data_IF_415831928701
#
_entry.id   IF_415831928701
#
_cell.length_a   1.000
_cell.length_b   1.000
_cell.length_c   1.000
_cell.angle_alpha   90.00
_cell.angle_beta   90.00
_cell.angle_gamma   90.00
#
_symmetry.space_group_name_H-M   'P 1'
#
loop_
_entity.id
_entity.type
_entity.pdbx_description
1 polymer ?
#
# COMPACT_ATOMS: atom_id res chain seq x y z
N UNK A 1 -18.45 -14.94 10.01
CA UNK A 1 -17.42 -14.04 9.66
C UNK A 1 -16.27 -14.42 8.50
N UNK A 2 -15.83 -13.97 7.51
CA UNK A 2 -14.41 -14.30 7.06
C UNK A 2 -13.70 -13.21 8.04
N UNK A 3 -12.32 -13.65 8.69
CA UNK A 3 -11.90 -12.66 9.18
C UNK A 3 -10.88 -11.90 8.22
N UNK A 4 -10.59 -10.46 8.77
CA UNK A 4 -10.22 -9.84 7.45
C UNK A 4 -9.03 -9.47 6.90
N UNK A 5 -8.03 -10.60 7.44
CA UNK A 5 -6.89 -11.11 6.66
C UNK A 5 -7.03 -12.19 5.58
N UNK A 6 -8.64 -12.65 5.74
CA UNK A 6 -8.59 -13.60 4.61
C UNK A 6 -9.55 -12.59 3.33
N UNK A 7 -9.79 -11.70 3.80
CA UNK A 7 -10.35 -10.81 2.50
C UNK A 7 -9.08 -10.29 2.02
N UNK A 8 -8.07 -9.57 2.64
CA UNK A 8 -7.00 -8.64 1.98
C UNK A 8 -6.06 -9.84 1.16
N UNK A 9 -6.50 -11.36 1.37
CA UNK A 9 -5.22 -12.24 1.00
C UNK A 9 -5.96 -12.55 -0.68
N UNK A 10 -7.56 -12.66 -0.29
CA UNK A 10 -8.40 -12.70 -1.27
C UNK A 10 -7.54 -11.74 -2.66
N UNK A 11 -8.10 -10.25 -2.04
CA UNK A 11 -7.87 -9.03 -2.56
C UNK A 11 -6.34 -9.39 -3.26
N UNK A 12 -5.34 -9.57 -2.38
CA UNK A 12 -4.07 -9.23 -3.07
C UNK A 12 -4.14 -10.08 -4.31
N UNK A 13 -4.33 -11.35 -4.56
CA UNK A 13 -3.89 -12.61 -5.38
C UNK A 13 -4.09 -11.81 -6.77
N UNK A 14 -5.02 -11.10 -7.35
CA UNK A 14 -4.80 -10.04 -9.10
C UNK A 14 -3.29 -10.01 -8.86
N UNK A 15 -2.96 -9.30 -7.96
CA UNK A 15 -1.99 -8.32 -7.81
C UNK A 15 -0.50 -9.20 -8.21
N UNK A 16 -0.83 -10.75 -7.58
CA UNK A 16 0.29 -11.79 -7.59
C UNK A 16 0.62 -12.10 -8.95
N UNK A 17 -0.64 -12.88 -9.18
CA UNK A 17 -1.29 -12.87 -11.15
C UNK A 17 -0.56 -11.84 -11.91
N UNK A 18 -1.00 -10.58 -11.56
CA UNK A 18 -0.54 -9.48 -12.31
C UNK A 18 1.45 -9.40 -12.42
N UNK A 19 1.87 -9.20 -11.23
CA UNK A 19 3.33 -8.32 -11.22
C UNK A 19 3.86 -9.97 -11.22
N UNK A 20 4.16 -11.01 -10.57
CA UNK A 20 4.81 -11.89 -10.71
C UNK A 20 5.31 -12.38 -12.08
N UNK A 21 4.94 -12.41 -13.08
CA UNK A 21 5.50 -12.51 -14.47
C UNK A 21 7.17 -11.30 -14.49
N UNK A 22 6.67 -10.27 -13.76
CA UNK A 22 7.80 -9.18 -14.15
C UNK A 22 8.51 -8.60 -13.04
N UNK A 23 8.61 -9.40 -12.24
CA UNK A 23 9.84 -9.62 -11.46
C UNK A 23 11.00 -9.72 -11.85
N UNK A 24 11.86 -9.97 -12.85
CA UNK A 24 12.91 -9.01 -12.89
C UNK A 24 12.80 -8.14 -14.09
N UNK A 25 11.72 -7.79 -14.12
CA UNK A 25 11.87 -6.28 -15.12
C UNK A 25 11.99 -5.13 -14.46
N UNK A 26 12.43 -3.61 -15.14
CA UNK A 26 12.46 -2.63 -14.21
C UNK A 26 11.41 -2.15 -13.34
N UNK A 27 11.21 -2.03 -12.54
CA UNK A 27 10.58 -1.69 -11.33
C UNK A 27 8.99 -0.77 -12.21
N UNK A 28 9.18 0.27 -12.76
CA UNK A 28 8.50 1.45 -13.30
C UNK A 28 7.87 0.75 -14.33
N UNK A 29 8.13 -0.62 -15.13
CA UNK A 29 6.96 -0.86 -16.40
C UNK A 29 6.21 -1.74 -15.49
N UNK A 30 6.06 -2.34 -14.16
CA UNK A 30 5.02 -2.84 -13.89
C UNK A 30 4.35 -2.15 -12.51
N UNK A 31 4.63 -0.83 -12.43
CA UNK A 31 4.19 0.16 -11.62
C UNK A 31 3.26 1.23 -12.42
N UNK A 32 3.86 1.14 -14.15
CA UNK A 32 3.30 2.12 -15.05
C UNK A 32 1.63 0.74 -15.07
N UNK A 33 2.21 -0.30 -15.39
CA UNK A 33 0.96 -1.65 -15.82
C UNK A 33 0.22 -1.40 -14.83
N UNK A 34 0.16 -1.75 -13.32
CA UNK A 34 -0.97 -1.51 -12.68
C UNK A 34 -1.63 -0.42 -12.48
N UNK A 35 -0.30 1.41 -12.60
CA UNK A 35 -1.19 2.29 -12.80
C UNK A 35 -2.22 2.71 -13.47
N UNK A 36 -2.03 1.70 -14.48
CA UNK A 36 -2.53 1.89 -16.24
C UNK A 36 -3.99 1.05 -15.39
N UNK A 37 -4.16 -0.30 -14.96
CA UNK A 37 -5.51 -1.05 -14.43
C UNK A 37 -5.92 0.10 -13.55
N UNK A 38 -5.38 0.59 -12.38
CA UNK A 38 -5.99 1.07 -11.93
C UNK A 38 -6.70 2.38 -12.18
N UNK A 39 -6.26 3.26 -13.10
CA UNK A 39 -6.79 4.32 -13.91
C UNK A 39 -8.32 3.85 -14.67
N UNK A 40 -7.65 2.57 -15.20
CA UNK A 40 -8.93 2.02 -15.76
C UNK A 40 -10.15 1.51 -14.88
N UNK A 41 -9.97 1.14 -13.60
CA UNK A 41 -10.91 0.92 -12.79
C UNK A 41 -11.60 1.88 -11.96
N UNK A 42 -10.49 2.94 -11.75
CA UNK A 42 -10.81 3.98 -10.84
C UNK A 42 -11.95 4.78 -11.81
N UNK A 43 -11.68 5.11 -13.22
CA UNK A 43 -12.84 5.63 -14.00
C UNK A 43 -13.96 5.12 -14.23
N UNK A 44 -14.06 3.44 -14.21
CA UNK A 44 -15.24 3.07 -14.74
C UNK A 44 -16.18 2.66 -13.29
N UNK A 45 -15.62 3.08 -12.02
CA UNK A 45 -16.25 3.43 -10.86
C UNK A 45 -16.86 4.57 -10.54
N UNK A 46 -15.77 5.86 -10.78
CA UNK A 46 -16.14 7.14 -10.42
C UNK A 46 -17.42 7.44 -12.05
N UNK A 47 -17.42 6.86 -12.89
CA UNK A 47 -18.58 6.83 -14.17
C UNK A 47 -19.81 5.91 -13.60
N UNK A 48 -19.99 4.97 -12.94
CA UNK A 48 -20.93 4.39 -12.83
C UNK A 48 -21.70 5.02 -11.69
N UNK A 49 -21.11 6.02 -10.71
CA UNK A 49 -21.56 6.56 -9.64
C UNK A 49 -22.15 8.05 -9.73
N UNK A 50 -21.21 8.03 -10.67
CA UNK A 50 -21.28 9.85 -10.58
C UNK A 50 -22.56 10.05 -11.96
N UNK A 51 -23.21 11.10 -11.39
CA UNK A 51 -24.12 11.64 -12.55
C UNK A 51 -23.49 12.72 -13.48
N UNK A 52 -23.25 12.10 -14.47
CA UNK A 52 -22.28 12.77 -15.29
C UNK A 52 -23.09 13.92 -16.32
N UNK A 53 -24.88 14.52 -16.28
CA UNK A 53 -25.65 15.20 -16.79
C UNK A 53 -25.74 16.24 -15.93
N UNK A 54 -25.70 15.98 -14.48
CA UNK A 54 -25.81 17.05 -13.75
C UNK A 54 -24.59 17.54 -13.36
N UNK A 55 -23.34 17.29 -13.73
CA UNK A 55 -22.22 17.73 -13.36
C UNK A 55 -22.08 18.92 -14.61
N UNK A 56 -22.20 17.62 -15.98
CA UNK A 56 -22.08 19.11 -16.72
C UNK A 56 -23.34 20.42 -16.55
N UNK A 57 -24.78 20.22 -16.66
CA UNK A 57 -25.16 21.08 -16.27
C UNK A 57 -24.59 22.38 -15.07
N UNK A 58 -24.35 21.86 -14.27
CA UNK A 58 -23.91 22.54 -12.87
C UNK A 58 -22.74 23.59 -13.73
N UNK A 59 -21.39 22.82 -14.50
CA UNK A 59 -20.18 23.45 -15.21
C UNK A 59 -20.79 23.93 -15.82
N UNK A 60 -21.74 23.77 -16.84
CA UNK A 60 -22.36 24.96 -17.74
C UNK A 60 -23.07 25.75 -17.19
N UNK A 61 -23.25 25.81 -16.22
CA UNK A 61 -24.20 27.00 -15.35
C UNK A 61 -22.61 28.16 -14.77
N UNK A 62 -21.67 27.21 -14.41
CA UNK A 62 -20.58 27.97 -13.76
C UNK A 62 -19.90 29.02 -15.08
N UNK A 63 -20.23 28.30 -16.25
CA UNK A 63 -19.39 29.11 -17.33
C UNK A 63 -20.46 30.41 -17.26
N UNK A 64 -21.40 30.08 -17.85
CA UNK A 64 -22.33 31.27 -18.24
C UNK A 64 -22.44 32.65 -17.12
N UNK A 65 -21.76 32.44 -16.01
CA UNK A 65 -21.76 33.61 -14.56
C UNK A 65 -20.86 34.07 -15.29
N UNK A 66 -19.39 33.02 -15.27
CA UNK A 66 -17.84 33.76 -16.06
C UNK A 66 -18.25 34.79 -17.26
N UNK A 67 -18.96 34.27 -18.14
CA UNK A 67 -19.38 34.75 -19.11
C UNK A 67 -20.19 36.18 -19.13
N UNK A 68 -21.45 36.21 -18.19
CA UNK A 68 -21.99 37.68 -17.18
C UNK A 68 -20.89 38.13 -16.59
N UNK A 69 -19.86 38.00 -15.79
CA UNK A 69 -18.77 38.46 -15.09
C UNK A 69 -17.78 39.14 -16.99
N UNK A 70 -17.95 38.94 -17.84
CA UNK A 70 -17.17 39.08 -18.30
C UNK A 70 -17.50 40.63 -19.42
N UNK A 71 -19.18 40.15 -19.48
CA UNK A 71 -19.99 41.07 -20.49
C UNK A 71 -20.55 42.25 -19.52
N UNK A 72 -20.72 42.41 -17.90
CA UNK A 72 -20.67 43.27 -16.63
C UNK A 72 -19.94 43.97 -16.59
N UNK A 73 -18.62 43.81 -16.79
CA UNK A 73 -17.51 44.52 -16.04
C UNK A 73 -17.40 45.91 -15.34
N UNK A 74 -18.47 46.28 -15.65
CA UNK A 74 -18.86 47.77 -14.97
C UNK A 74 -20.02 47.73 -14.30
N UNK A 75 -20.69 46.93 -13.90
CA UNK A 75 -22.12 46.81 -13.37
C UNK A 75 -21.19 46.49 -11.78
N UNK A 76 -21.28 46.79 -10.51
CA UNK A 76 -20.51 46.73 -9.85
C UNK A 76 -21.76 45.16 -8.58
N UNK A 77 -22.63 45.40 -8.68
CA UNK A 77 -23.57 44.45 -8.65
C UNK A 77 -24.31 43.66 -8.84
N UNK A 78 -24.09 43.39 -10.48
CA UNK A 78 -23.94 42.23 -11.23
C UNK A 78 -22.48 41.58 -11.24
N UNK A 79 -21.43 42.12 -11.06
CA UNK A 79 -20.52 41.43 -10.24
C UNK A 79 -20.55 40.70 -8.99
N UNK A 80 -21.45 40.85 -7.83
CA UNK A 80 -20.82 40.27 -7.04
C UNK A 80 -22.33 39.44 -6.65
N UNK A 81 -22.95 39.14 -7.22
CA UNK A 81 -24.33 38.45 -7.81
C UNK A 81 -23.92 37.22 -8.71
N UNK A 82 -23.03 37.57 -9.93
CA UNK A 82 -22.50 36.37 -10.59
C UNK A 82 -21.15 35.84 -10.18
N UNK A 83 -20.57 36.53 -8.91
CA UNK A 83 -19.50 35.75 -8.04
C UNK A 83 -20.30 34.71 -6.96
N UNK A 84 -21.31 35.11 -6.12
CA UNK A 84 -22.10 34.30 -5.39
C UNK A 84 -23.00 33.23 -5.87
N UNK A 85 -23.23 33.47 -7.29
CA UNK A 85 -23.60 32.34 -8.01
C UNK A 85 -22.57 30.83 -8.30
N UNK A 86 -21.86 31.63 -8.63
CA UNK A 86 -20.10 30.69 -9.04
C UNK A 86 -19.81 29.99 -7.75
N UNK A 87 -19.63 30.83 -6.79
CA UNK A 87 -19.87 30.07 -5.52
C UNK A 87 -20.26 28.95 -5.11
N UNK A 88 -21.80 29.40 -5.15
CA UNK A 88 -22.62 28.12 -4.90
C UNK A 88 -23.09 27.56 -6.08
N UNK A 89 -23.01 27.51 -7.38
CA UNK A 89 -22.68 26.18 -8.14
C UNK A 89 -21.37 25.31 -8.11
N UNK A 90 -20.33 25.98 -7.53
CA UNK A 90 -19.07 25.15 -7.62
C UNK A 90 -19.27 24.05 -5.92
N UNK A 91 -19.58 25.01 -5.31
CA UNK A 91 -20.25 24.14 -3.66
C UNK A 91 -21.09 22.72 -4.72
N UNK A 92 -22.27 23.18 -4.85
CA UNK A 92 -23.18 21.90 -5.66
C UNK A 92 -22.12 20.96 -6.62
N UNK A 93 -21.00 21.47 -7.50
CA UNK A 93 -20.45 20.84 -8.35
C UNK A 93 -19.83 20.05 -7.30
N UNK A 94 -19.37 20.41 -6.13
CA UNK A 94 -18.66 19.66 -5.21
C UNK A 94 -19.18 18.84 -4.54
N UNK A 95 -20.59 18.51 -4.40
CA UNK A 95 -21.34 17.45 -3.66
C UNK A 95 -21.63 16.75 -4.75
N UNK A 96 -21.68 17.03 -5.96
CA UNK A 96 -22.17 15.77 -6.94
C UNK A 96 -20.55 15.04 -7.08
N UNK A 97 -19.56 15.79 -6.48
CA UNK A 97 -18.10 14.66 -6.17
C UNK A 97 -18.04 13.72 -5.48
N UNK A 98 -18.85 14.07 -4.16
CA UNK A 98 -18.61 13.55 -3.21
C UNK A 98 -19.25 12.02 -3.26
N UNK A 99 -19.93 11.45 -3.85
CA UNK A 99 -20.80 10.54 -4.15
C UNK A 99 -19.76 9.65 -5.03
N UNK A 100 -19.23 10.06 -6.07
CA UNK A 100 -18.15 9.06 -6.55
C UNK A 100 -16.64 8.85 -6.00
N UNK A 101 -16.81 10.10 -4.80
CA UNK A 101 -15.27 10.42 -4.14
C UNK A 101 -15.51 9.06 -2.97
N UNK A 102 -16.46 8.79 -2.66
CA UNK A 102 -16.33 7.90 -1.09
C UNK A 102 -16.64 6.55 -2.16
N UNK A 103 -16.90 6.38 -3.28
CA UNK A 103 -16.90 4.98 -4.18
C UNK A 103 -14.82 4.85 -4.45
N UNK A 104 -14.75 5.78 -5.25
CA UNK A 104 -13.73 6.11 -5.61
C UNK A 104 -12.34 5.65 -4.61
N UNK A 105 -12.53 6.23 -3.47
CA UNK A 105 -11.21 6.53 -2.19
C UNK A 105 -10.80 5.35 -1.66
N UNK A 106 -11.91 3.64 -1.24
CA UNK A 106 -12.12 2.64 -0.82
C UNK A 106 -11.14 1.89 -1.82
N UNK A 107 -11.41 2.16 -3.65
CA UNK A 107 -10.65 1.36 -4.71
C UNK A 107 -9.09 1.60 -4.71
N UNK A 108 -9.32 3.16 -4.39
CA UNK A 108 -7.59 3.72 -4.89
C UNK A 108 -6.99 2.42 -3.21
N UNK A 109 -7.42 3.32 -2.11
CA UNK A 109 -7.01 2.23 -1.04
C UNK A 109 -6.86 1.04 -0.91
N UNK A 110 -7.61 0.09 -1.22
CA UNK A 110 -6.99 -1.27 -1.86
C UNK A 110 -5.64 -1.18 -2.61
N UNK A 111 -5.54 -0.82 -3.30
CA UNK A 111 -4.36 -0.51 -4.58
C UNK A 111 -3.09 -0.45 -3.94
N UNK A 112 -3.49 1.09 -3.29
CA UNK A 112 -1.96 1.07 -2.38
C UNK A 112 -2.00 0.38 -0.87
N UNK A 113 -3.10 -0.11 -0.41
CA UNK A 113 -2.58 -1.36 0.32
C UNK A 113 -2.06 -2.87 -0.10
N UNK A 114 -2.27 -3.13 -1.63
CA UNK A 114 -1.83 -4.66 -2.08
C UNK A 114 -0.69 -4.06 -2.73
N UNK A 115 -0.16 -3.10 -3.18
CA UNK A 115 1.02 -2.52 -4.23
C UNK A 115 2.57 -2.37 -2.88
N UNK A 116 1.81 -1.31 -1.61
CA UNK A 116 3.42 -1.61 -0.64
C UNK A 116 3.57 -3.00 0.12
N UNK A 117 3.56 -4.73 -0.43
CA UNK A 117 4.25 -5.26 -0.12
C UNK A 117 5.46 -5.66 -1.55
N UNK A 118 5.19 -5.15 -2.41
CA UNK A 118 5.64 -5.06 -3.95
C UNK A 118 6.71 -4.09 -4.09
N UNK A 119 6.42 -2.62 -3.82
CA UNK A 119 7.29 -1.67 -4.06
C UNK A 119 7.97 -0.67 -2.56
N UNK A 120 7.61 -1.58 -1.70
CA UNK A 120 8.32 -0.48 -0.81
C UNK A 120 9.34 -1.40 -0.04
N UNK A 121 9.41 -2.46 -0.51
CA UNK A 121 11.16 -3.45 -0.11
C UNK A 121 11.17 -4.27 -1.06
N UNK A 122 12.23 -4.33 -1.10
CA UNK A 122 12.78 -5.70 -2.26
C UNK A 122 12.95 -6.64 -1.63
N UNK A 123 13.28 -7.97 -2.06
CA UNK A 123 13.56 -9.10 -1.12
C UNK A 123 15.16 -9.04 -1.30
N UNK A 124 15.64 -10.06 -0.03
CA UNK A 124 17.16 -9.99 0.04
C UNK A 124 17.56 -10.49 -0.88
N UNK A 125 19.20 -9.93 -1.58
CA UNK A 125 19.69 -10.86 -2.21
C UNK A 125 20.65 -11.80 -1.35
N UNK A 126 21.21 -12.71 -1.72
CA UNK A 126 22.63 -13.53 -1.70
C UNK A 126 23.96 -13.13 -0.95
N UNK A 127 23.71 -13.39 0.30
CA UNK A 127 25.12 -12.55 0.77
C UNK A 127 24.88 -11.00 1.36
N UNK A 128 23.68 -10.63 1.50
CA UNK A 128 22.85 -9.76 1.86
C UNK A 128 22.75 -9.76 3.51
N UNK A 129 22.74 -9.18 4.81
CA UNK A 129 21.92 -9.85 5.71
C UNK A 129 21.05 -8.78 6.14
N UNK A 130 20.29 -8.95 6.78
CA UNK A 130 18.92 -8.05 7.27
C UNK A 130 18.75 -8.33 9.00
N UNK A 131 18.05 -7.16 9.86
CA UNK A 131 17.50 -7.43 10.94
C UNK A 131 16.51 -7.94 11.05
N UNK A 132 16.14 -9.25 11.72
CA UNK A 132 14.99 -9.75 12.41
C UNK A 132 14.60 -8.85 13.50
N UNK A 133 13.28 -8.50 13.95
CA UNK A 133 12.79 -8.34 15.07
C UNK A 133 11.72 -8.57 15.91
N UNK A 134 11.85 -8.82 16.84
CA UNK A 134 10.83 -9.47 17.26
C UNK A 134 10.29 -8.35 18.53
N UNK A 135 8.78 -8.12 18.64
CA UNK A 135 7.96 -7.52 19.83
C UNK A 135 7.20 -8.31 20.45
N UNK A 136 7.24 -8.14 22.01
CA UNK A 136 6.95 -8.68 22.44
C UNK A 136 5.55 -7.65 23.57
N UNK A 137 4.51 -8.33 23.83
CA UNK A 137 3.95 -7.41 24.23
C UNK A 137 3.98 -6.99 25.88
N UNK A 138 3.84 -6.34 26.26
CA UNK A 138 4.39 -5.82 27.56
C UNK A 138 4.23 -6.25 29.16
N UNK A 139 3.25 -7.15 28.80
CA UNK A 139 2.59 -7.91 30.02
C UNK A 139 3.33 -9.10 29.70
N UNK A 140 3.69 -9.50 28.80
CA UNK A 140 4.54 -10.84 28.29
C UNK A 140 5.97 -10.38 28.50
N UNK A 141 6.78 -9.66 28.94
CA UNK A 141 8.21 -9.52 28.56
C UNK A 141 8.89 -10.39 29.27
N UNK A 142 8.79 -11.19 30.21
CA UNK A 142 9.54 -12.10 30.34
C UNK A 142 9.63 -13.21 29.01
N UNK A 143 8.95 -13.62 28.02
CA UNK A 143 9.32 -14.07 27.26
C UNK A 143 10.24 -14.07 26.05
N UNK A 144 10.71 -12.54 26.52
CA UNK A 144 11.94 -12.27 25.61
C UNK A 144 13.74 -12.83 26.33
N UNK A 145 13.53 -13.27 27.50
CA UNK A 145 14.61 -14.31 27.81
C UNK A 145 14.56 -15.46 27.77
N UNK A 146 13.48 -16.09 26.71
CA UNK A 146 13.13 -17.75 26.48
C UNK A 146 12.94 -17.52 24.81
N UNK A 147 12.97 -16.23 23.89
CA UNK A 147 12.94 -16.17 22.44
C UNK A 147 14.38 -16.67 22.01
N UNK A 148 13.82 -17.77 20.81
CA UNK A 148 15.23 -18.03 20.18
C UNK A 148 14.74 -18.12 18.98
N UNK A 149 15.80 -17.38 17.62
CA UNK A 149 15.30 -18.10 16.35
C UNK A 149 15.99 -18.84 15.64
N UNK A 150 15.91 -20.08 15.52
CA UNK A 150 16.56 -21.33 14.51
C UNK A 150 16.69 -20.77 13.11
N UNK A 151 17.82 -20.71 12.54
CA UNK A 151 18.25 -20.64 11.24
C UNK A 151 18.20 -21.93 10.66
N UNK A 152 18.03 -21.86 9.23
CA UNK A 152 17.82 -22.97 8.31
C UNK A 152 18.78 -23.22 7.14
N UNK A 153 18.56 -23.81 6.04
CA UNK A 153 19.81 -24.03 5.13
C UNK A 153 19.72 -22.75 4.49
N UNK A 154 18.76 -21.85 3.88
CA UNK A 154 18.36 -20.30 3.49
C UNK A 154 19.27 -19.00 4.04
N UNK A 155 19.29 -19.38 5.93
CA UNK A 155 19.44 -18.09 6.35
C UNK A 155 20.16 -18.39 7.35
N UNK A 156 21.18 -17.66 7.27
CA UNK A 156 21.70 -18.13 8.68
C UNK A 156 21.95 -17.06 9.87
N UNK A 157 21.91 -17.42 10.88
CA UNK A 157 21.67 -16.77 11.90
C UNK A 157 22.89 -16.09 12.75
N UNK A 158 23.76 -14.87 12.28
CA UNK A 158 25.04 -14.35 12.34
C UNK A 158 24.84 -14.32 13.93
N UNK A 159 24.36 -13.70 14.78
CA UNK A 159 24.39 -13.19 16.01
C UNK A 159 23.82 -13.72 17.19
N UNK A 160 23.75 -13.72 18.39
CA UNK A 160 22.62 -13.74 19.65
C UNK A 160 21.71 -13.06 19.72
N UNK A 161 20.55 -13.14 20.25
CA UNK A 161 19.32 -12.21 19.78
C UNK A 161 20.11 -11.04 21.20
N UNK A 162 19.95 -9.88 20.36
CA UNK A 162 20.12 -8.42 21.39
C UNK A 162 18.82 -8.28 21.92
N UNK A 163 18.72 -8.34 23.23
CA UNK A 163 17.30 -7.98 23.95
C UNK A 163 17.23 -6.34 24.53
N UNK A 164 16.80 -5.90 24.61
CA UNK A 164 15.79 -4.75 24.57
C UNK A 164 14.80 -4.64 25.37
N UNK A 165 15.13 -4.54 26.78
CA UNK A 165 13.99 -4.64 27.60
C UNK A 165 12.88 -3.44 28.17
N UNK A 166 13.37 -2.16 27.29
CA UNK A 166 12.88 -1.14 27.43
C UNK A 166 11.70 -1.12 26.09
N UNK A 167 12.47 -1.38 25.01
CA UNK A 167 11.32 -1.52 24.24
C UNK A 167 10.65 -2.56 24.06
N UNK A 168 10.78 -3.85 24.44
CA UNK A 168 10.00 -4.94 24.69
C UNK A 168 10.36 -5.85 23.77
N UNK A 169 11.82 -5.85 23.09
CA UNK A 169 12.45 -6.01 21.56
C UNK A 169 13.34 -7.16 21.38
N UNK A 170 13.45 -7.90 20.63
CA UNK A 170 14.27 -8.80 20.52
C UNK A 170 15.07 -8.94 18.83
N UNK A 171 16.12 -8.53 18.64
CA UNK A 171 16.97 -8.57 16.98
C UNK A 171 18.23 -9.43 17.11
N UNK A 172 17.59 -10.05 15.48
CA UNK A 172 18.77 -11.22 15.23
C UNK A 172 19.42 -10.13 13.59
N UNK A 173 20.88 -10.22 13.44
CA UNK A 173 20.99 -10.32 12.46
C UNK A 173 21.09 -11.35 11.40
N UNK A 174 20.10 -11.54 10.42
CA UNK A 174 20.26 -12.97 9.83
C UNK A 174 20.92 -12.43 8.10
N UNK A 175 21.75 -13.35 7.53
CA UNK A 175 22.03 -13.57 6.29
C UNK A 175 21.43 -14.38 5.36
N UNK A 176 21.05 -13.71 3.88
CA UNK A 176 20.93 -15.07 2.85
C UNK A 176 22.04 -15.61 2.45
N UNK A 177 21.88 -16.89 2.39
CA UNK A 177 22.57 -18.01 1.77
C UNK A 177 22.27 -18.40 0.58
N UNK A 178 21.23 -18.79 0.34
CA UNK A 178 20.69 -19.41 -1.22
C UNK A 178 19.32 -18.47 -1.32
N UNK A 179 18.96 -18.57 -2.71
CA UNK A 179 17.56 -17.87 -3.19
C UNK A 179 16.39 -18.77 -3.10
N UNK A 180 15.47 -18.76 -2.95
CA UNK A 180 14.29 -18.96 -2.16
C UNK A 180 13.61 -18.47 -1.11
N UNK A 181 12.17 -19.38 -0.82
CA UNK A 181 11.60 -18.37 0.19
C UNK A 181 12.00 -19.49 1.58
N UNK A 182 11.84 -18.95 2.44
CA UNK A 182 12.46 -19.56 3.85
C UNK A 182 11.89 -19.02 4.65
N UNK A 183 11.16 -20.16 5.65
CA UNK A 183 10.37 -19.69 6.79
C UNK A 183 11.83 -19.39 8.31
N UNK A 184 11.59 -18.53 8.71
CA UNK A 184 12.11 -18.18 9.85
C UNK A 184 11.78 -18.57 11.03
N UNK A 185 11.80 -19.74 12.02
CA UNK A 185 10.89 -20.00 12.79
C UNK A 185 11.61 -19.64 14.59
N UNK A 186 10.26 -18.72 15.11
CA UNK A 186 10.89 -18.59 16.12
C UNK A 186 10.21 -19.49 17.30
N UNK A 187 11.44 -19.91 18.32
CA UNK A 187 10.75 -20.50 19.54
C UNK A 187 10.85 -20.13 20.80
N UNK A 188 8.92 -19.62 21.26
CA UNK A 188 9.08 -18.91 22.45
C UNK A 188 9.58 -19.63 23.92
N UNK A 189 9.57 -20.74 23.84
CA UNK A 189 10.06 -21.70 24.80
C UNK A 189 10.91 -22.53 24.88
N UNK A 190 11.61 -22.57 25.92
CA UNK A 190 13.01 -23.65 25.52
C UNK A 190 12.41 -25.36 25.39
N UNK A 191 11.07 -25.43 25.62
CA UNK A 191 10.62 -26.96 24.82
C UNK A 191 10.38 -26.64 23.37
N UNK A 192 10.33 -25.55 22.96
CA UNK A 192 9.75 -25.70 21.81
C UNK A 192 8.28 -25.69 21.04
N UNK A 193 7.62 -25.89 21.83
CA UNK A 193 6.27 -26.08 21.91
C UNK A 193 5.59 -24.91 21.14
N UNK A 194 6.14 -24.30 21.52
CA UNK A 194 5.26 -22.53 21.08
C UNK A 194 5.87 -22.03 19.89
N UNK A 195 5.85 -21.87 18.68
CA UNK A 195 6.57 -21.51 17.01
C UNK A 195 5.76 -20.49 16.26
N UNK A 196 6.23 -19.75 16.33
CA UNK A 196 5.60 -18.32 15.05
C UNK A 196 6.89 -18.54 13.86
N UNK A 197 5.91 -17.93 12.72
CA UNK A 197 6.78 -18.36 11.13
C UNK A 197 6.76 -16.99 11.04
N UNK A 198 7.93 -16.82 10.08
CA UNK A 198 7.99 -15.27 9.49
C UNK A 198 8.45 -16.09 8.11
N UNK A 199 8.00 -15.08 6.90
CA UNK A 199 8.46 -15.81 5.62
C UNK A 199 9.73 -14.76 5.34
N UNK A 200 10.49 -15.32 4.53
CA UNK A 200 11.84 -14.23 4.42
C UNK A 200 11.91 -15.17 2.78
N UNK A 201 11.86 -13.87 2.09
CA UNK A 201 11.99 -14.26 0.72
C UNK A 201 13.42 -13.33 0.19
N UNK A 202 14.55 -14.57 -0.64
CA UNK A 202 15.74 -14.63 -1.14
C UNK A 202 16.18 -14.64 -2.39
N UNK A 203 15.77 -13.49 -3.54
CA UNK A 203 15.79 -13.52 -4.54
C UNK A 203 16.64 -12.29 -5.64
N UNK A 204 16.58 -12.51 -6.64
CA UNK A 204 17.53 -11.54 -7.39
C UNK A 204 16.35 -10.81 -8.15
N UNK A 205 15.17 -11.22 -8.43
CA UNK A 205 14.32 -10.26 -8.80
C UNK A 205 14.01 -8.45 -7.98
N UNK A 206 13.78 -7.52 -8.84
CA UNK A 206 13.82 -6.38 -9.09
C UNK A 206 12.11 -6.19 -8.19
N UNK A 207 11.65 -6.85 -8.29
CA UNK A 207 10.04 -6.64 -7.68
C UNK A 207 9.62 -8.18 -7.05
N UNK A 208 9.41 -7.89 -5.83
CA UNK A 208 8.66 -9.31 -5.13
C UNK A 208 8.04 -9.13 -3.72
N UNK A 209 6.83 -9.62 -4.01
CA UNK A 209 5.91 -9.06 -2.56
C UNK A 209 6.72 -9.84 -1.37
N UNK A 210 7.18 -8.62 -0.51
CA UNK A 210 7.67 -8.67 1.17
C UNK A 210 6.91 -8.10 1.79
N UNK A 211 6.46 -8.80 2.94
CA UNK A 211 6.16 -8.83 4.07
C UNK A 211 6.90 -7.79 5.34
N UNK A 212 6.90 -6.81 5.26
CA UNK A 212 8.15 -6.32 6.05
C UNK A 212 8.04 -6.58 7.36
N UNK A 213 6.12 -6.22 8.23
CA UNK A 213 6.01 -6.65 9.39
C UNK A 213 5.05 -7.83 9.23
N UNK A 214 4.71 -8.14 10.79
CA UNK A 214 3.33 -9.23 10.62
C UNK A 214 3.25 -8.75 12.27
N UNK A 215 2.00 -8.51 12.36
CA UNK A 215 1.38 -7.96 13.46
C UNK A 215 0.37 -8.90 13.97
N UNK A 216 -0.15 -8.61 15.49
CA UNK A 216 -1.61 -9.20 15.42
C UNK A 216 -2.58 -8.64 14.60
N UNK A 217 -3.44 -9.83 14.99
CA UNK A 217 -4.87 -9.42 13.87
C UNK A 217 -5.75 -8.27 13.71
N UNK A 218 -5.28 -7.39 14.47
CA UNK A 218 -6.19 -6.25 14.70
C UNK A 218 -6.26 -5.53 13.75
N UNK A 219 -7.44 -4.24 13.58
CA UNK A 219 -7.84 -3.75 12.19
C UNK A 219 -7.00 -2.73 11.31
N UNK A 220 -5.85 -2.50 12.36
CA UNK A 220 -5.06 -1.76 11.65
C UNK A 220 -3.67 -2.95 10.51
N UNK A 221 -3.72 -3.91 11.21
CA UNK A 221 -2.91 -4.93 10.90
C UNK A 221 -3.13 -5.44 9.18
N UNK A 222 -4.17 -5.15 8.90
CA UNK A 222 -4.99 -5.30 7.37
C UNK A 222 -3.84 -4.62 6.50
N UNK A 223 -3.48 -3.03 7.09
CA UNK A 223 -2.28 -2.25 6.21
C UNK A 223 -1.03 -3.49 6.10
N UNK A 224 -0.55 -3.87 7.01
CA UNK A 224 0.98 -4.56 7.64
C UNK A 224 1.07 -6.08 6.91
N UNK A 225 -0.19 -6.84 6.73
CA UNK A 225 -0.03 -8.23 6.93
C UNK A 225 -0.60 -8.99 5.93
N UNK A 226 0.05 -8.12 4.25
CA UNK A 226 -0.70 -8.67 3.31
C UNK A 226 -0.72 -10.10 3.06
N UNK A 227 0.60 -10.70 3.08
CA UNK A 227 0.60 -11.95 2.52
C UNK A 227 0.92 -13.15 2.95
N UNK A 228 0.74 -12.90 5.10
CA UNK A 228 0.98 -13.65 5.66
C UNK A 228 -0.33 -13.92 6.99
N UNK A 229 0.06 -15.30 6.96
CA UNK A 229 -0.90 -15.45 8.64
C UNK A 229 -0.74 -14.41 9.72
N UNK A 230 -1.40 -13.85 10.06
CA UNK A 230 -1.32 -12.88 11.06
C UNK A 230 -1.10 -13.66 12.64
N UNK A 231 -0.43 -13.37 13.52
CA UNK A 231 -0.04 -13.73 14.66
C UNK A 231 -0.78 -13.80 15.85
N UNK A 232 -1.07 -15.37 16.30
CA UNK A 232 -2.01 -15.81 17.07
C UNK A 232 -2.31 -14.70 17.96
N UNK A 233 -2.97 -14.06 18.60
CA UNK A 233 -3.56 -12.88 19.69
C UNK A 233 -3.04 -13.24 20.64
N UNK A 234 -2.83 -14.90 21.27
CA UNK A 234 -2.86 -15.52 22.63
C UNK A 234 -1.31 -16.01 22.44
N UNK A 235 -0.35 -15.13 20.91
CA UNK A 235 0.97 -15.66 21.53
C UNK A 235 2.23 -14.88 22.21
N UNK A 236 1.36 -13.85 22.66
CA UNK A 236 2.23 -12.50 23.32
C UNK A 236 3.24 -12.24 22.87
N UNK A 237 3.00 -12.07 21.30
CA UNK A 237 4.02 -11.69 20.84
C UNK A 237 3.11 -10.45 19.69
N UNK A 238 3.55 -9.20 19.57
CA UNK A 238 3.05 -8.23 19.22
C UNK A 238 3.23 -8.47 17.63
N UNK A 239 4.39 -8.03 17.25
CA UNK A 239 4.97 -7.57 15.86
C UNK A 239 5.84 -8.47 15.37
N UNK A 240 6.21 -9.06 14.46
CA UNK A 240 7.81 -9.30 13.74
C UNK A 240 8.14 -8.64 12.63
N UNK A 241 9.38 -7.95 12.52
CA UNK A 241 9.62 -7.53 11.78
C UNK A 241 10.71 -8.33 10.87
N UNK A 242 11.31 -7.65 9.76
CA UNK A 242 12.41 -7.71 8.85
C UNK A 242 12.70 -6.69 8.19
N UNK A 243 13.73 -6.48 8.06
CA UNK A 243 14.20 -4.91 7.67
C UNK A 243 15.45 -5.10 6.66
N UNK A 244 14.07 -5.21 5.54
CA UNK A 244 14.00 -5.42 3.94
C UNK A 244 15.08 -4.31 3.58
N UNK A 245 15.85 -4.38 2.65
CA UNK A 245 16.53 -3.40 1.88
C UNK A 245 15.61 -2.24 0.68
N UNK A 246 15.52 -1.31 1.11
CA UNK A 246 14.02 -0.16 0.54
C UNK A 246 14.44 -0.52 -1.44
N UNK A 247 12.47 -0.77 -1.70
CA UNK A 247 12.86 -0.56 -3.47
C UNK A 247 13.50 0.57 -4.08
N UNK A 248 14.60 0.38 -4.98
CA UNK A 248 14.97 1.74 -5.75
C UNK A 248 14.46 1.54 -6.65
N UNK A 249 13.16 2.55 -7.05
CA UNK A 249 12.50 3.14 -8.20
C UNK A 249 13.58 4.26 -8.74
N UNK A 250 14.83 3.96 -9.97
CA UNK A 250 15.29 5.14 -10.22
C UNK A 250 14.59 5.15 -11.59
N UNK A 251 14.72 6.54 -11.83
CA UNK A 251 14.22 7.36 -13.07
C UNK A 251 15.36 8.71 -13.64
N UNK A 252 16.08 7.84 -14.54
CA UNK A 252 17.51 8.96 -14.78
C UNK A 252 18.16 9.43 -13.78
N UNK A 253 18.49 8.60 -12.84
CA UNK A 253 19.51 8.93 -11.77
C UNK A 253 18.81 9.39 -10.28
N UNK A 254 17.38 9.49 -10.51
CA UNK A 254 16.44 9.99 -9.77
C UNK A 254 15.72 9.03 -8.72
N UNK A 255 15.64 8.41 -7.31
CA UNK A 255 14.58 7.55 -6.45
C UNK A 255 13.48 8.61 -6.54
N UNK A 256 12.51 7.17 -7.08
CA UNK A 256 11.15 8.24 -7.23
C UNK A 256 10.49 6.91 -6.27
N UNK A 257 9.98 7.75 -4.97
CA UNK A 257 8.73 6.92 -4.29
C UNK A 257 7.39 6.57 -5.02
N UNK A 258 8.11 5.23 -4.70
CA UNK A 258 6.57 4.12 -6.02
C UNK A 258 5.11 4.97 -5.39
N UNK A 259 4.55 5.13 -4.31
CA UNK A 259 2.87 5.80 -4.09
C UNK A 259 3.22 7.19 -4.78
N UNK A 260 4.07 8.18 -5.16
CA UNK A 260 4.34 9.55 -5.91
C UNK A 260 4.45 9.01 -7.31
N UNK A 261 5.06 8.01 -7.50
CA UNK A 261 4.73 7.30 -8.88
C UNK A 261 3.53 6.47 -9.63
N UNK A 262 2.93 5.61 -8.57
CA UNK A 262 2.06 5.28 -8.62
C UNK A 262 1.09 6.43 -9.24
N UNK A 263 0.42 7.43 -8.40
CA UNK A 263 -0.59 8.42 -8.44
C UNK A 263 -0.49 9.37 -9.65
N UNK A 264 1.09 9.60 -9.64
CA UNK A 264 1.01 10.09 -11.42
C UNK A 264 1.02 9.68 -12.12
N UNK A 265 1.85 8.50 -12.85
CA UNK A 265 1.05 7.59 -13.87
C UNK A 265 -0.56 7.56 -13.80
N UNK A 266 -1.03 7.07 -12.66
CA UNK A 266 -2.79 6.87 -12.46
C UNK A 266 -3.51 8.00 -12.70
N UNK A 267 -3.05 9.27 -12.80
CA UNK A 267 -3.46 10.84 -12.98
C UNK A 267 -3.53 10.68 -14.35
N UNK A 268 -2.03 10.34 -15.28
CA UNK A 268 -1.63 10.67 -16.23
C UNK A 268 -2.60 9.93 -17.41
N UNK A 269 -2.69 7.99 -16.98
CA UNK A 269 -4.00 7.96 -17.73
C UNK A 269 -4.79 7.88 -17.46
N UNK A 270 -5.61 8.31 -16.44
CA UNK A 270 -6.83 8.41 -15.93
C UNK A 270 -7.35 9.78 -17.21
N UNK A 271 -6.52 10.70 -17.45
CA UNK A 271 -6.76 12.32 -17.69
C UNK A 271 -6.67 11.45 -19.46
N UNK A 272 -5.71 11.02 -19.69
CA UNK A 272 -5.48 10.34 -21.59
C UNK A 272 -6.96 9.88 -21.72
N UNK A 273 -7.14 8.54 -20.68
CA UNK A 273 -8.79 7.66 -20.86
C UNK A 273 -9.39 8.67 -20.57
N UNK A 274 -9.76 9.63 -19.79
CA UNK A 274 -10.97 10.17 -19.39
C UNK A 274 -12.15 10.50 -20.64
N UNK A 275 -11.66 10.87 -21.74
CA UNK A 275 -12.33 11.06 -23.18
C UNK A 275 -13.01 10.09 -23.56
N UNK A 276 -12.20 8.39 -23.89
CA UNK A 276 -13.35 7.06 -24.37
C UNK A 276 -14.27 6.84 -23.18
N UNK A 277 -14.14 7.38 -21.74
CA UNK A 277 -14.92 6.91 -20.97
C UNK A 277 -16.22 7.33 -20.98
N UNK A 278 -16.19 8.49 -21.36
CA UNK A 278 -17.03 9.62 -21.82
C UNK A 278 -17.37 10.30 -20.48
N UNK A 279 -16.28 10.67 -19.08
CA UNK A 279 -16.14 11.50 -18.63
C UNK A 279 -15.97 12.91 -18.54
N UNK A 280 -17.22 13.54 -18.47
CA UNK A 280 -16.26 15.34 -18.28
C UNK A 280 -15.84 15.83 -16.63
N UNK A 281 -14.56 15.11 -16.80
CA UNK A 281 -13.30 15.60 -15.75
C UNK A 281 -12.57 17.15 -16.47
#
# INVERSE_FOLDING_TARGET
MMPVWQLQRILARPFDWILSPFGDVHPLFSLALVSLLASVILLLAFRWVSDQTALREVKDRIHAHFLELKLFRHDVSVIWSAEKQILRYNLLYLTHLVTPLLVTLPVLAWFLVSLEPWFSSRPLRVGEAAIVSIFVKPEEGNLLRDIHLAGNEGLEVETPALRTLSENRADWRVRALAPGEYQLEFLLDREGTNRLKKLVRVSRERIAPVARSLSDGGWLAVFENSQEVPLPPTSGVERIEVDYPEAEIVVRGWAVNWVVGFLVFSLVFAFLLKRPFGLVL
#
